data_IF_461405203160
#
_entry.id   IF_461405203160
#
_cell.length_a   1.000
_cell.length_b   1.000
_cell.length_c   1.000
_cell.angle_alpha   90.00
_cell.angle_beta   90.00
_cell.angle_gamma   90.00
#
_symmetry.space_group_name_H-M   'P 1'
#
loop_
_entity.id
_entity.type
_entity.pdbx_description
1 polymer ?
#
# COMPACT_ATOMS: atom_id res chain seq x y z
N UNK A 1 20.08 1.98 -7.49
CA UNK A 1 19.84 1.97 -9.35
C UNK A 1 20.66 2.89 -9.38
N UNK A 2 21.61 2.87 -10.16
CA UNK A 2 22.10 3.88 -10.91
C UNK A 2 21.23 4.59 -11.66
N UNK A 3 20.77 5.73 -12.09
CA UNK A 3 19.36 6.09 -12.86
C UNK A 3 18.04 5.89 -12.10
N UNK A 4 18.53 5.55 -11.05
CA UNK A 4 16.92 5.64 -10.10
C UNK A 4 17.03 6.91 -9.62
N UNK A 5 15.94 7.70 -9.53
CA UNK A 5 15.23 9.18 -9.19
C UNK A 5 16.00 10.20 -8.55
N UNK A 6 16.98 11.21 -9.53
CA UNK A 6 17.50 12.18 -8.37
C UNK A 6 17.91 13.63 -9.57
N UNK A 7 17.46 14.04 -9.49
CA UNK A 7 16.77 15.75 -8.31
C UNK A 7 15.25 16.35 -8.68
N UNK A 8 14.18 16.85 -7.99
CA UNK A 8 14.53 16.77 -6.32
C UNK A 8 13.53 17.16 -5.43
N UNK A 9 12.42 15.17 -5.63
CA UNK A 9 11.50 15.14 -4.56
C UNK A 9 10.59 14.31 -5.35
N UNK A 10 10.59 12.72 -5.06
CA UNK A 10 10.68 11.64 -5.54
C UNK A 10 9.97 10.68 -4.08
N UNK A 11 9.20 9.85 -4.37
CA UNK A 11 9.22 8.81 -3.58
C UNK A 11 8.85 7.48 -4.54
N UNK A 12 9.39 6.32 -4.24
CA UNK A 12 9.77 5.09 -5.16
C UNK A 12 8.35 4.06 -4.14
N UNK A 13 7.31 3.87 -4.93
CA UNK A 13 6.11 3.21 -4.75
C UNK A 13 6.44 1.37 -5.45
N UNK A 14 6.90 0.71 -4.30
CA UNK A 14 6.98 -0.57 -4.97
C UNK A 14 5.63 -1.70 -4.60
N UNK A 15 5.62 -2.78 -4.81
CA UNK A 15 4.64 -3.80 -4.74
C UNK A 15 2.84 -3.13 -5.15
N UNK A 16 3.03 -1.82 -6.85
CA UNK A 16 1.75 -1.15 -6.54
C UNK A 16 1.61 -2.50 -7.71
N UNK A 17 0.29 -1.58 -8.59
CA UNK A 17 0.01 -2.84 -9.71
C UNK A 17 1.15 -2.86 -11.12
N UNK A 18 1.43 -2.25 -11.56
CA UNK A 18 3.14 -2.15 -12.26
C UNK A 18 4.27 -2.92 -11.81
N UNK A 19 3.94 -3.44 -10.04
CA UNK A 19 5.18 -3.55 -9.34
C UNK A 19 4.52 -5.10 -9.09
N UNK A 20 3.84 -5.56 -9.83
CA UNK A 20 2.99 -6.72 -9.65
C UNK A 20 2.57 -7.36 -8.20
N UNK A 21 2.71 -6.30 -7.56
CA UNK A 21 2.39 -6.83 -6.31
C UNK A 21 1.21 -7.61 -6.02
N UNK A 22 0.12 -7.76 -6.39
CA UNK A 22 -0.85 -8.79 -6.42
C UNK A 22 -0.54 -10.09 -7.14
N UNK A 23 0.44 -9.90 -7.70
CA UNK A 23 0.61 -11.59 -8.06
C UNK A 23 2.17 -12.17 -7.07
N UNK A 24 2.65 -11.36 -6.26
CA UNK A 24 3.51 -11.74 -5.26
C UNK A 24 2.96 -12.75 -4.30
N UNK A 25 3.80 -13.64 -3.99
CA UNK A 25 3.48 -14.64 -2.44
C UNK A 25 4.00 -13.18 -1.61
N UNK A 26 3.79 -14.25 -0.34
CA UNK A 26 4.22 -13.41 0.93
C UNK A 26 5.63 -12.97 0.65
N UNK A 27 6.45 -14.22 0.78
CA UNK A 27 8.07 -14.46 1.12
C UNK A 27 8.47 -13.61 -0.15
N UNK A 28 7.79 -13.07 -1.52
CA UNK A 28 8.85 -12.58 -2.51
C UNK A 28 8.26 -11.23 -2.13
N UNK A 29 7.01 -10.98 -1.61
CA UNK A 29 6.87 -9.58 -1.13
C UNK A 29 7.60 -8.72 0.13
N UNK A 30 7.97 -9.57 0.90
CA UNK A 30 8.90 -9.52 2.15
C UNK A 30 10.49 -8.98 0.91
N UNK A 31 11.06 -10.01 0.62
CA UNK A 31 11.98 -9.51 -0.14
C UNK A 31 12.04 -8.64 -1.38
N UNK A 32 10.88 -8.33 -1.79
CA UNK A 32 11.01 -7.41 -2.86
C UNK A 32 10.90 -5.92 -1.51
N UNK A 33 10.30 -5.65 -0.82
CA UNK A 33 10.61 -4.58 0.77
C UNK A 33 11.90 -4.33 1.14
N UNK A 34 12.07 -5.64 1.65
CA UNK A 34 13.86 -5.92 1.68
C UNK A 34 15.19 -5.37 1.15
N UNK A 35 14.74 -5.79 0.17
CA UNK A 35 15.97 -5.14 -1.30
C UNK A 35 15.82 -3.70 -1.53
N UNK A 36 14.58 -3.47 -1.96
CA UNK A 36 14.39 -1.91 -1.96
C UNK A 36 14.66 -1.02 -0.92
N UNK A 37 14.28 -0.76 0.31
CA UNK A 37 14.69 -0.37 1.28
C UNK A 37 16.06 -0.48 1.80
N UNK A 38 16.87 -1.22 1.71
CA UNK A 38 18.55 -1.39 1.85
C UNK A 38 19.08 -0.80 0.62
N UNK A 39 18.60 -0.99 -0.88
CA UNK A 39 19.01 -0.12 -1.56
C UNK A 39 18.96 1.47 -1.43
N UNK A 40 17.34 1.88 -0.95
CA UNK A 40 17.15 3.07 -0.91
C UNK A 40 18.33 3.52 0.44
N UNK A 41 18.60 2.84 1.03
CA UNK A 41 19.31 3.74 2.23
C UNK A 41 19.09 4.94 2.97
N UNK A 42 17.41 5.25 2.76
CA UNK A 42 17.02 6.43 3.30
C UNK A 42 17.58 7.75 2.15
N UNK A 43 17.65 7.69 0.84
CA UNK A 43 17.74 8.72 -0.18
C UNK A 43 16.85 9.15 -0.69
N UNK A 44 15.63 8.00 -0.94
CA UNK A 44 14.42 7.90 -1.60
C UNK A 44 13.46 7.33 -0.47
N UNK A 45 12.47 8.11 0.15
CA UNK A 45 11.32 7.34 0.95
C UNK A 45 10.37 6.01 0.19
N UNK A 46 10.39 5.07 0.78
CA UNK A 46 9.95 4.11 -0.28
C UNK A 46 8.54 3.77 0.85
N UNK A 47 7.27 3.81 -0.52
CA UNK A 47 5.88 3.56 -0.20
C UNK A 47 5.63 2.42 -0.88
N UNK A 48 4.55 1.32 -0.02
CA UNK A 48 5.07 -0.55 -0.31
C UNK A 48 3.49 -0.45 -0.26
N UNK A 49 3.22 -0.50 -1.89
CA UNK A 49 1.82 -0.91 -2.15
C UNK A 49 1.52 -2.07 -1.34
N UNK A 50 -0.24 -2.09 -1.25
CA UNK A 50 -0.93 -3.02 -0.50
C UNK A 50 -2.46 -3.81 -1.25
N UNK A 51 -1.62 -4.68 -1.96
CA UNK A 51 -2.66 -4.74 -3.64
C UNK A 51 -3.19 -6.40 -2.97
N UNK A 52 -3.65 -6.13 -1.81
CA UNK A 52 -5.18 -7.42 -1.58
C UNK A 52 -5.94 -7.53 -0.97
N UNK A 53 -7.36 -8.23 -1.77
CA UNK A 53 -8.46 -8.12 -1.76
C UNK A 53 -9.19 -7.97 -0.52
N UNK A 54 -8.42 -8.49 0.80
CA UNK A 54 -8.64 -8.39 1.81
C UNK A 54 -7.81 -8.01 2.99
N UNK A 55 -8.55 -7.54 4.09
CA UNK A 55 -7.99 -6.90 5.35
C UNK A 55 -6.73 -7.55 5.83
N UNK A 56 -6.94 -9.01 6.15
CA UNK A 56 -5.88 -9.50 7.00
C UNK A 56 -4.51 -9.37 6.31
N UNK A 57 -4.36 -9.95 4.90
CA UNK A 57 -3.41 -9.96 3.95
C UNK A 57 -2.63 -8.74 4.05
N UNK A 58 -2.92 -7.41 3.87
CA UNK A 58 -2.94 -5.99 3.97
C UNK A 58 -2.26 -5.68 5.60
N UNK A 59 -2.77 -6.13 6.42
CA UNK A 59 -2.49 -5.99 7.91
C UNK A 59 -0.79 -6.44 7.93
N UNK A 60 -0.81 -7.90 7.29
CA UNK A 60 0.41 -8.47 7.43
C UNK A 60 1.58 -7.66 6.84
N UNK A 61 1.38 -7.15 5.45
CA UNK A 61 2.24 -6.46 4.56
C UNK A 61 2.75 -4.92 5.22
N UNK A 62 1.58 -4.51 6.02
CA UNK A 62 1.76 -3.26 6.24
C UNK A 62 2.59 -3.29 7.60
N UNK A 63 2.54 -4.10 8.85
CA UNK A 63 3.36 -4.62 9.59
C UNK A 63 4.89 -5.00 9.67
N UNK A 64 5.01 -5.61 8.28
CA UNK A 64 6.06 -6.17 7.83
C UNK A 64 7.16 -5.06 6.98
N UNK A 65 6.45 -3.96 6.40
CA UNK A 65 7.25 -3.02 5.70
C UNK A 65 7.43 -1.56 6.83
N UNK A 66 6.54 -1.70 7.88
CA UNK A 66 7.20 -0.96 8.96
C UNK A 66 8.39 -1.49 9.74
N UNK A 67 8.26 -2.50 10.11
CA UNK A 67 9.16 -3.75 10.16
C UNK A 67 10.45 -3.51 9.87
N UNK A 68 10.93 -3.62 8.86
CA UNK A 68 11.74 -2.99 7.33
C UNK A 68 11.99 -2.34 7.30
N UNK A 69 11.58 -0.73 7.68
CA UNK A 69 11.67 0.58 7.69
C UNK A 69 10.83 1.22 6.09
N UNK A 70 10.21 1.02 6.01
CA UNK A 70 9.57 1.39 4.63
C UNK A 70 9.03 2.78 5.28
N UNK A 71 8.51 4.00 4.53
CA UNK A 71 7.92 5.68 4.65
C UNK A 71 6.77 5.65 5.05
N UNK A 72 5.83 4.74 4.31
CA UNK A 72 4.53 4.84 4.47
C UNK A 72 3.68 3.45 3.20
N UNK A 73 2.86 3.38 3.26
CA UNK A 73 1.83 2.70 2.25
C UNK A 73 0.84 3.14 1.64
N UNK A 74 1.10 1.92 0.37
CA UNK A 74 -0.10 2.72 -0.19
C UNK A 74 -1.24 1.70 -0.75
N UNK A 75 -2.20 1.80 -0.43
CA UNK A 75 -4.03 0.71 -0.23
C UNK A 75 -4.54 1.19 -0.92
N UNK A 76 -5.49 0.39 -1.30
CA UNK A 76 -6.66 0.14 -1.81
C UNK A 76 -7.74 0.18 -1.12
N UNK A 77 -8.94 0.24 -2.09
CA UNK A 77 -10.23 -0.16 -1.21
C UNK A 77 -10.28 -2.15 -1.20
N UNK A 78 -10.73 -2.67 -0.54
CA UNK A 78 -11.42 -4.01 -1.12
C UNK A 78 -11.66 -3.94 -2.29
N UNK A 79 -11.47 -5.36 -3.24
CA UNK A 79 -11.88 -5.49 -4.15
C UNK A 79 -12.01 -6.95 -4.71
N UNK A 80 -12.16 -7.58 -5.58
CA UNK A 80 -12.88 -8.81 -6.18
C UNK A 80 -14.32 -8.93 -5.87
N UNK A 81 -14.83 -8.76 -4.84
CA UNK A 81 -16.33 -8.62 -4.58
C UNK A 81 -16.54 -7.37 -4.60
N UNK A 82 -18.22 -7.17 -5.87
CA UNK A 82 -18.69 -5.81 -5.98
C UNK A 82 -19.62 -5.32 -4.73
N UNK A 83 -19.79 -4.06 -4.92
CA UNK A 83 -21.14 -3.27 -3.87
C UNK A 83 -20.48 -4.00 -2.05
N UNK A 84 -19.12 -3.59 -2.02
CA UNK A 84 -18.69 -3.52 -0.41
C UNK A 84 -19.47 -2.01 0.27
N UNK A 85 -20.40 -2.11 0.96
CA UNK A 85 -20.48 -1.04 1.78
C UNK A 85 -19.53 -0.05 2.29
N UNK A 86 -19.83 1.44 2.08
CA UNK A 86 -19.36 2.73 2.55
C UNK A 86 -18.16 2.02 4.04
N UNK A 87 -19.23 1.56 4.54
CA UNK A 87 -18.75 1.20 6.34
C UNK A 87 -17.82 0.11 6.00
N UNK A 88 -17.80 -0.96 5.35
CA UNK A 88 -16.88 -2.22 5.27
C UNK A 88 -15.43 -1.41 4.76
N UNK A 89 -15.41 -0.09 3.53
CA UNK A 89 -14.62 0.39 2.90
C UNK A 89 -14.03 0.78 4.27
N UNK A 90 -14.48 1.52 5.09
CA UNK A 90 -13.57 2.04 5.97
C UNK A 90 -13.22 1.89 6.91
N UNK A 91 -13.96 0.13 7.20
CA UNK A 91 -13.40 -0.62 8.44
C UNK A 91 -12.45 -1.28 8.24
N UNK A 92 -12.16 -1.66 6.84
CA UNK A 92 -10.87 -1.85 5.69
C UNK A 92 -9.43 -0.92 6.06
N UNK A 93 -9.79 0.48 5.93
CA UNK A 93 -8.31 1.42 6.05
C UNK A 93 -8.44 1.39 7.41
N UNK A 94 -9.41 1.90 8.58
CA UNK A 94 -9.23 1.99 9.52
C UNK A 94 -8.49 0.32 10.32
N UNK A 95 -8.76 -0.48 9.90
CA UNK A 95 -7.77 -1.96 10.75
C UNK A 95 -6.29 -1.60 10.14
N UNK A 96 -6.35 -1.03 8.64
CA UNK A 96 -4.63 -1.57 8.48
C UNK A 96 -3.95 0.09 9.22
N UNK A 97 -5.06 1.32 9.46
CA UNK A 97 -4.25 2.17 10.11
C UNK A 97 -4.15 2.48 11.66
N UNK A 98 -5.00 1.33 12.26
CA UNK A 98 -4.54 0.82 13.46
C UNK A 98 -3.57 0.12 13.79
N UNK A 99 -3.31 -0.70 12.69
CA UNK A 99 -2.06 -1.62 13.04
C UNK A 99 -0.85 -1.95 12.35
N UNK A 100 -0.29 -0.33 12.36
CA UNK A 100 1.00 0.34 11.65
C UNK A 100 0.86 2.07 12.27
N UNK A 101 2.83 1.89 12.42
CA UNK A 101 2.51 3.76 12.71
C UNK A 101 2.89 4.58 11.16
N UNK A 102 2.95 3.34 10.27
CA UNK A 102 2.87 4.49 9.07
C UNK A 102 1.84 4.91 8.15
N UNK A 103 2.67 6.24 7.87
CA UNK A 103 1.06 7.02 7.02
C UNK A 103 1.28 6.52 5.59
N UNK A 104 -0.93 6.52 5.50
CA UNK A 104 -0.95 5.57 4.61
C UNK A 104 -1.60 6.91 3.26
N UNK A 105 -1.48 6.14 2.35
CA UNK A 105 -1.47 7.05 0.73
C UNK A 105 -2.69 5.87 0.35
N UNK A 106 -4.45 7.04 0.34
CA UNK A 106 -5.59 6.29 -0.08
C UNK A 106 -5.27 6.22 -1.57
N UNK A 107 -5.45 5.05 -2.49
CA UNK A 107 -5.54 4.67 -3.76
C UNK A 107 -6.50 4.22 -4.16
N UNK A 108 -7.38 5.48 -4.58
CA UNK A 108 -8.36 5.54 -5.40
C UNK A 108 -8.52 4.85 -6.83
N UNK A 109 -8.60 3.64 -7.29
CA UNK A 109 -8.75 3.04 -8.41
C UNK A 109 -10.22 2.44 -8.92
N UNK A 110 -11.46 3.07 -9.17
CA UNK A 110 -12.85 2.47 -9.23
C UNK A 110 -12.75 1.63 -10.50
N UNK A 111 -11.33 1.36 -11.44
CA UNK A 111 -11.75 0.71 -12.75
C UNK A 111 -11.27 -0.72 -11.94
N UNK A 112 -10.28 -0.41 -11.04
CA UNK A 112 -9.50 -2.21 -10.75
C UNK A 112 -10.18 -2.53 -9.59
N UNK A 113 -10.85 -1.65 -8.90
CA UNK A 113 -11.25 -2.12 -7.13
C UNK A 113 -12.95 -2.45 -7.47
N UNK A 114 -13.61 -1.59 -8.92
CA UNK A 114 -14.87 -1.84 -8.77
C UNK A 114 -15.43 -0.25 -7.75
N UNK A 115 -14.75 -0.22 -6.70
CA UNK A 115 -15.24 1.22 -5.78
C UNK A 115 -15.18 2.49 -6.05
N UNK A 116 -15.37 3.27 -6.22
CA UNK A 116 -15.21 4.47 -6.01
C UNK A 116 -15.24 4.96 -4.37
N UNK A 117 -14.50 5.67 -4.32
CA UNK A 117 -13.86 6.09 -2.72
C UNK A 117 -15.13 7.48 -2.53
N UNK A 118 -15.97 7.89 -2.29
CA UNK A 118 -17.12 9.14 -1.92
C UNK A 118 -16.25 10.49 -1.59
N UNK A 119 -16.10 11.37 -1.28
CA UNK A 119 -15.69 12.43 -0.52
C UNK A 119 -16.45 12.04 0.82
N UNK A 120 -17.43 11.42 1.09
CA UNK A 120 -17.69 11.87 2.07
C UNK A 120 -17.30 10.69 3.08
N UNK A 121 -16.58 9.11 2.35
CA UNK A 121 -16.46 8.70 2.74
C UNK A 121 -14.22 8.85 2.93
N UNK A 122 -14.03 9.79 1.97
CA UNK A 122 -12.80 10.26 2.14
C UNK A 122 -12.54 10.85 3.03
N UNK A 123 -13.19 11.93 3.95
CA UNK A 123 -13.25 13.00 4.94
C UNK A 123 -13.82 12.08 6.52
N UNK A 124 -14.23 10.81 6.29
CA UNK A 124 -14.30 10.40 7.60
C UNK A 124 -12.95 9.40 7.69
N UNK A 125 -12.32 8.91 6.57
CA UNK A 125 -10.97 8.73 6.77
C UNK A 125 -9.79 9.44 7.66
#
# INVERSE_FOLDING_TARGET
IEGGIVNGKGIQVIGGSNGEGFSLSMDEYKQLIDVVVAEAAGRVPVCVGCIRPTTEPVIRIARYAEEAGADCLMLLAPFYYPNCAPDVVYAHFKAVADATNLGIMIYNNATVTGQDLSMDLLCRL
#
